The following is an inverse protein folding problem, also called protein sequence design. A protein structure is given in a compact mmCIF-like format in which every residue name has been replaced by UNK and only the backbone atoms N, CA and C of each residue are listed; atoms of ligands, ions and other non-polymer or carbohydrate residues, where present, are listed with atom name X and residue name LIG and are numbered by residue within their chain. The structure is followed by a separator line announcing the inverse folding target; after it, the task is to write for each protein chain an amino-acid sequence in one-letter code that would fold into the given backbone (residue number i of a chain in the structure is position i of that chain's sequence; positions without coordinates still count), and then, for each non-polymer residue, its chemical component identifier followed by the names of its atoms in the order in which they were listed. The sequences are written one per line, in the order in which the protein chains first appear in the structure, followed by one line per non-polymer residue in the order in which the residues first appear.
data_IF_161533910639
#
_entry.id   IF_161533910639
#
_cell.length_a   1.000
_cell.length_b   1.000
_cell.length_c   1.000
_cell.angle_alpha   90.00
_cell.angle_beta   90.00
_cell.angle_gamma   90.00
#
_symmetry.space_group_name_H-M   'P 1'
#
loop_
_entity.id
_entity.type
_entity.pdbx_description
1 polymer ?
#
# COMPACT_ATOMS: atom_id res chain seq x y z
N UNK A 1 5.11 4.87 24.30
CA UNK A 1 6.69 4.56 23.09
C UNK A 1 7.31 5.82 23.27
N UNK A 2 8.53 6.08 23.55
CA UNK A 2 9.04 7.00 22.96
C UNK A 2 9.43 7.59 22.09
N UNK A 3 9.48 6.68 20.98
CA UNK A 3 9.47 7.39 19.48
C UNK A 3 8.27 7.86 19.16
N UNK A 4 6.63 7.57 19.54
CA UNK A 4 5.82 8.70 19.37
C UNK A 4 5.53 9.83 20.36
N UNK A 5 6.36 9.74 21.34
CA UNK A 5 6.37 10.90 22.05
C UNK A 5 7.11 12.14 21.72
N UNK A 6 8.68 11.85 21.10
CA UNK A 6 9.12 12.44 20.12
C UNK A 6 8.88 13.15 18.80
N UNK A 7 7.41 12.31 18.03
CA UNK A 7 7.13 13.14 17.31
C UNK A 7 5.75 14.20 17.94
N UNK A 8 5.69 14.04 19.04
CA UNK A 8 5.05 15.33 19.27
C UNK A 8 5.88 16.53 19.74
N UNK A 9 7.20 16.72 19.55
CA UNK A 9 7.66 17.66 19.71
C UNK A 9 8.23 18.76 18.08
N UNK A 10 7.24 20.13 18.28
CA UNK A 10 7.00 21.06 16.69
C UNK A 10 8.62 22.07 17.36
N UNK A 11 8.80 22.32 17.14
CA UNK A 11 10.43 23.25 16.59
C UNK A 11 9.81 23.95 15.79
N UNK A 12 9.94 25.72 15.66
CA UNK A 12 9.90 26.63 14.79
C UNK A 12 11.46 27.36 14.94
N UNK A 13 11.81 27.33 13.44
CA UNK A 13 12.57 28.36 13.44
C UNK A 13 12.65 29.05 12.41
N UNK A 14 13.03 30.85 12.25
CA UNK A 14 12.76 31.52 11.20
C UNK A 14 11.05 31.77 10.88
N UNK A 15 10.68 31.50 12.10
CA UNK A 15 8.90 31.55 12.20
C UNK A 15 8.18 30.72 11.28
N UNK A 16 8.79 29.84 10.83
CA UNK A 16 8.25 28.41 10.50
C UNK A 16 8.15 27.21 11.46
N UNK A 17 7.22 26.52 11.63
CA UNK A 17 6.86 25.26 12.69
C UNK A 17 6.45 24.57 11.32
N UNK A 18 6.87 22.93 11.87
CA UNK A 18 6.22 22.15 11.12
C UNK A 18 5.10 21.60 11.75
N UNK A 19 4.36 20.74 11.18
CA UNK A 19 2.95 20.34 12.20
C UNK A 19 3.27 19.07 12.85
N UNK A 20 2.28 19.54 13.91
CA UNK A 20 2.90 18.25 15.36
C UNK A 20 2.77 16.67 14.52
N UNK A 21 3.56 16.27 14.76
CA UNK A 21 3.42 14.78 13.61
C UNK A 21 2.90 13.63 14.74
N UNK A 22 2.81 13.97 15.83
CA UNK A 22 1.94 12.61 16.68
C UNK A 22 0.76 13.13 16.58
N UNK A 23 0.17 14.01 16.35
CA UNK A 23 -1.61 14.44 16.19
C UNK A 23 -2.20 14.31 14.95
N UNK A 24 -1.06 14.02 14.12
CA UNK A 24 -1.12 13.79 12.28
C UNK A 24 -1.06 12.61 12.74
N UNK A 25 -0.47 11.45 13.16
CA UNK A 25 -0.55 10.08 13.02
C UNK A 25 -1.94 9.41 13.91
N UNK A 26 -1.70 10.29 14.62
CA UNK A 26 -3.58 9.57 15.51
C UNK A 26 -4.97 10.12 14.41
N UNK A 27 -4.66 11.36 13.45
CA UNK A 27 -5.53 11.62 12.42
C UNK A 27 -5.70 10.76 12.05
N UNK A 28 -4.62 10.13 11.21
CA UNK A 28 -4.29 8.98 10.04
C UNK A 28 -4.93 7.57 10.64
N UNK A 29 -4.34 6.91 11.87
CA UNK A 29 -5.58 6.17 12.65
C UNK A 29 -6.93 5.90 12.91
N UNK A 30 -7.24 7.38 13.41
CA UNK A 30 -8.92 7.16 13.35
C UNK A 30 -9.36 7.01 11.29
N UNK A 31 -8.74 7.95 10.78
CA UNK A 31 -8.99 8.08 9.44
C UNK A 31 -8.98 6.46 8.50
N UNK A 32 -7.87 5.77 9.19
CA UNK A 32 -7.71 3.91 8.61
C UNK A 32 -8.94 2.99 9.82
N UNK A 33 -8.97 3.44 10.39
CA UNK A 33 -10.02 2.50 11.40
C UNK A 33 -11.22 2.99 11.06
N UNK A 34 -11.68 4.04 10.31
CA UNK A 34 -12.97 4.44 9.66
C UNK A 34 -12.91 3.37 8.31
N UNK A 35 -11.80 3.53 7.63
CA UNK A 35 -11.77 3.35 6.54
C UNK A 35 -11.91 0.94 6.30
N UNK A 36 -11.41 0.67 7.47
CA UNK A 36 -11.05 -0.72 7.97
C UNK A 36 -12.83 -0.98 8.30
N UNK A 37 -13.72 -0.09 9.14
CA UNK A 37 -15.05 -0.35 9.33
C UNK A 37 -15.61 -0.84 8.10
N UNK A 38 -15.78 0.39 7.13
CA UNK A 38 -16.32 0.46 6.02
C UNK A 38 -16.02 -0.48 4.78
N UNK A 39 -14.24 -0.95 4.75
CA UNK A 39 -14.97 -2.02 4.26
C UNK A 39 -15.31 -3.11 4.52
N UNK A 40 -15.39 -3.51 5.99
CA UNK A 40 -15.33 -4.69 6.51
C UNK A 40 -17.04 -5.09 5.90
N UNK A 41 -17.68 -3.92 6.58
CA UNK A 41 -19.51 -3.56 6.39
C UNK A 41 -19.65 -4.20 5.27
N UNK A 42 -18.78 -3.65 4.27
CA UNK A 42 -19.18 -3.59 3.15
C UNK A 42 -19.02 -5.47 1.71
N UNK A 43 -17.51 -5.58 2.50
CA UNK A 43 -17.40 -7.53 2.48
C UNK A 43 -18.56 -8.32 3.16
N UNK A 44 -19.17 -7.64 4.44
CA UNK A 44 -20.01 -8.48 5.09
C UNK A 44 -21.57 -8.40 4.39
N UNK A 45 -21.56 -7.25 3.74
CA UNK A 45 -22.71 -6.85 2.98
C UNK A 45 -23.16 -7.63 1.47
N UNK A 46 -21.59 -8.20 0.68
CA UNK A 46 -21.30 -8.72 -0.63
C UNK A 46 -21.58 -10.16 -0.32
N UNK A 47 -21.10 -10.13 0.76
CA UNK A 47 -21.38 -11.74 1.00
C UNK A 47 -22.84 -12.22 1.77
N UNK A 48 -23.65 -11.35 2.38
CA UNK A 48 -25.21 -11.42 2.37
C UNK A 48 -26.01 -11.70 1.33
N UNK A 49 -25.73 -10.78 0.36
CA UNK A 49 -26.04 -10.84 -0.77
C UNK A 49 -25.67 -11.66 -2.20
N UNK A 50 -24.47 -12.45 -1.79
CA UNK A 50 -24.35 -13.65 -2.33
C UNK A 50 -25.04 -15.05 -3.00
N UNK A 51 -25.14 -15.13 -4.27
CA UNK A 51 -25.87 -16.36 -4.55
C UNK A 51 -25.72 -17.65 -4.74
N UNK A 52 -23.91 -17.21 -5.42
CA UNK A 52 -23.04 -18.34 -5.73
C UNK A 52 -22.10 -18.95 -5.16
N UNK A 53 -21.76 -20.34 -4.48
CA UNK A 53 -21.50 -20.65 -3.63
C UNK A 53 -19.63 -20.16 -3.64
N UNK A 54 -19.03 -20.47 -4.98
CA UNK A 54 -17.72 -20.05 -4.55
C UNK A 54 -17.59 -18.19 -4.59
N UNK A 55 -18.73 -17.45 -4.78
CA UNK A 55 -18.42 -16.49 -4.56
C UNK A 55 -18.36 -15.98 -3.23
N UNK A 56 -19.21 -16.83 -2.70
CA UNK A 56 -19.08 -17.03 -0.80
C UNK A 56 -18.20 -17.40 -0.38
N UNK A 57 -17.48 -18.69 -0.67
CA UNK A 57 -16.09 -18.73 -0.32
C UNK A 57 -15.03 -17.82 -0.38
N UNK A 58 -15.13 -17.08 -1.44
CA UNK A 58 -13.92 -16.28 -2.04
C UNK A 58 -14.39 -14.87 -0.83
N UNK A 59 -15.45 -14.66 -0.32
CA UNK A 59 -15.73 -13.43 0.33
C UNK A 59 -15.57 -13.59 1.66
N UNK A 60 -15.77 -15.34 2.53
CA UNK A 60 -15.19 -15.44 3.73
C UNK A 60 -13.91 -14.96 3.52
N UNK A 61 -13.41 -15.94 3.04
CA UNK A 61 -11.76 -15.78 2.34
C UNK A 61 -10.95 -14.56 3.00
N UNK A 62 -11.72 -13.37 2.43
CA UNK A 62 -10.87 -11.83 2.28
C UNK A 62 -11.77 -10.99 3.42
N UNK A 63 -12.56 -11.77 4.30
CA UNK A 63 -13.13 -11.06 5.10
C UNK A 63 -12.14 -11.96 6.35
N UNK A 64 -11.55 -13.13 6.22
CA UNK A 64 -10.62 -13.96 6.83
C UNK A 64 -9.13 -13.13 7.01
N UNK A 65 -8.87 -12.61 5.76
CA UNK A 65 -7.61 -12.18 5.95
C UNK A 65 -7.61 -10.47 5.58
N UNK A 66 -8.55 -10.09 6.01
CA UNK A 66 -8.87 -8.77 6.35
C UNK A 66 -8.51 -8.87 7.94
N UNK A 67 -9.47 -9.56 8.64
CA UNK A 67 -9.63 -9.15 10.15
C UNK A 67 -8.19 -9.81 10.64
N UNK A 68 -7.52 -10.49 10.19
CA UNK A 68 -5.96 -11.32 10.68
C UNK A 68 -5.32 -10.32 10.53
N UNK A 69 -4.91 -9.35 8.97
CA UNK A 69 -4.29 -7.90 8.81
C UNK A 69 -4.65 -6.33 9.52
N UNK A 70 -5.49 -6.38 9.69
CA UNK A 70 -5.91 -5.71 10.58
C UNK A 70 -5.78 -4.51 11.56
N UNK A 71 -5.20 -5.30 12.43
CA UNK A 71 -4.57 -5.15 13.66
C UNK A 71 -2.72 -4.43 13.30
N UNK A 72 -2.21 -5.64 12.34
CA UNK A 72 -0.90 -4.64 11.93
C UNK A 72 -1.03 -3.72 11.14
N UNK A 73 -1.69 -3.38 10.28
CA UNK A 73 -1.89 -2.33 9.77
C UNK A 73 -1.91 -1.24 10.34
N UNK A 74 -2.98 -1.72 11.61
CA UNK A 74 -2.70 0.26 12.45
C UNK A 74 -1.92 0.31 13.20
N UNK A 75 -0.73 -1.14 13.17
CA UNK A 75 0.77 -0.96 13.82
C UNK A 75 1.43 0.04 12.91
N UNK A 76 1.04 -0.45 11.69
CA UNK A 76 1.93 0.18 10.26
C UNK A 76 1.39 2.01 10.06
N UNK A 77 0.55 1.82 10.30
CA UNK A 77 -0.27 3.39 10.72
C UNK A 77 0.53 4.35 11.89
N UNK A 78 0.25 3.50 12.71
CA UNK A 78 0.64 4.20 13.97
C UNK A 78 2.25 4.23 14.09
N UNK A 79 3.19 3.59 13.14
CA UNK A 79 4.91 3.94 13.16
C UNK A 79 5.27 4.32 11.77
N UNK A 80 4.07 4.46 10.74
CA UNK A 80 5.14 5.31 9.58
C UNK A 80 5.52 6.31 9.24
N UNK A 81 5.75 6.96 10.71
CA UNK A 81 6.16 8.54 10.47
C UNK A 81 7.09 8.71 11.83
N UNK A 82 7.24 7.35 12.68
CA UNK A 82 8.51 7.33 13.52
C UNK A 82 9.51 7.81 13.19
N UNK A 83 10.45 7.87 12.09
CA UNK A 83 11.63 7.93 11.46
C UNK A 83 12.02 9.16 11.43
N UNK A 84 10.85 10.48 11.00
CA UNK A 84 10.76 11.62 11.23
C UNK A 84 11.47 12.39 11.82
N UNK A 85 11.10 11.99 13.51
CA UNK A 85 12.62 12.94 14.26
C UNK A 85 14.12 13.01 13.67
N UNK A 86 13.90 11.70 13.77
CA UNK A 86 15.79 10.97 12.89
C UNK A 86 16.18 11.63 11.66
N UNK A 87 14.92 12.21 10.88
CA UNK A 87 15.63 12.64 9.27
C UNK A 87 15.21 14.15 9.40
N UNK A 88 14.87 14.73 10.91
CA UNK A 88 14.86 15.91 10.28
C UNK A 88 15.54 16.87 10.31
N UNK A 89 15.91 17.63 8.89
CA UNK A 89 16.60 18.85 8.43
C UNK A 89 16.07 20.06 9.01
N UNK A 90 17.05 21.13 8.71
CA UNK A 90 16.54 22.55 8.32
C UNK A 90 16.99 23.04 6.79
N UNK A 91 15.76 23.06 6.13
CA UNK A 91 16.24 24.04 4.48
C UNK A 91 16.09 25.25 4.34
N UNK A 92 17.36 26.22 4.18
CA UNK A 92 16.58 27.81 3.99
C UNK A 92 15.67 28.27 3.35
N UNK A 93 15.43 26.99 1.25
CA UNK A 93 14.15 27.22 1.12
C UNK A 93 13.06 26.62 1.44
N UNK A 94 13.24 25.73 1.71
CA UNK A 94 11.93 24.28 2.16
C UNK A 94 11.43 24.53 3.68
N UNK A 95 12.22 24.95 4.67
CA UNK A 95 12.21 24.92 6.02
C UNK A 95 12.43 23.53 6.42
N UNK A 96 11.37 22.86 7.21
CA UNK A 96 11.84 21.54 8.25
C UNK A 96 11.49 20.38 6.81
N UNK A 97 12.53 19.84 6.85
CA UNK A 97 12.61 18.76 5.74
C UNK A 97 12.70 16.92 6.78
N UNK A 98 11.97 15.69 5.98
CA UNK A 98 12.03 14.88 6.67
C UNK A 98 12.28 13.44 5.47
N UNK A 99 13.51 13.98 5.18
CA UNK A 99 13.38 13.12 3.70
C UNK A 99 14.04 12.03 4.46
N UNK A 100 13.45 10.61 3.36
CA UNK A 100 14.11 9.34 3.74
C UNK A 100 13.37 9.00 5.62
N UNK A 101 12.71 9.58 6.38
CA UNK A 101 12.10 8.94 7.12
C UNK A 101 10.89 7.80 7.18
N UNK A 102 10.36 7.17 6.11
CA UNK A 102 10.16 6.19 5.72
C UNK A 102 11.26 4.54 5.99
N UNK A 103 12.45 5.00 5.61
CA UNK A 103 13.50 3.81 5.32
C UNK A 103 14.08 4.06 7.25
N UNK A 104 14.27 4.99 7.86
CA UNK A 104 14.96 5.16 8.63
C UNK A 104 13.27 4.63 9.79
N UNK A 105 12.39 5.01 10.01
CA UNK A 105 11.48 4.45 10.53
C UNK A 105 11.27 2.88 10.48
N UNK A 106 11.26 2.34 9.40
CA UNK A 106 11.26 0.39 8.95
C UNK A 106 12.36 0.23 9.63
N UNK A 107 13.78 0.79 9.57
CA UNK A 107 14.48 0.12 10.73
C UNK A 107 14.71 0.13 12.14
N UNK A 108 13.41 1.08 12.56
CA UNK A 108 13.18 1.25 13.94
C UNK A 108 12.34 0.19 14.05
N UNK A 109 11.11 -0.51 13.26
CA UNK A 109 10.27 -1.37 14.01
C UNK A 109 10.93 -2.60 14.53
N UNK A 110 11.71 -3.15 14.05
CA UNK A 110 12.51 -4.55 14.70
C UNK A 110 12.48 -4.38 16.23
N UNK A 111 13.48 -2.75 16.34
CA UNK A 111 14.06 -2.71 17.93
C UNK A 111 12.68 -2.40 18.36
N UNK A 112 11.29 -1.75 18.01
CA UNK A 112 10.33 -1.48 18.81
C UNK A 112 9.35 -2.57 19.36
N UNK A 113 8.98 -3.33 17.88
CA UNK A 113 8.84 -4.81 18.52
C UNK A 113 9.78 -5.67 19.57
N UNK A 114 10.41 -5.82 19.34
CA UNK A 114 11.38 -6.36 20.36
C UNK A 114 11.00 -6.16 21.64
N UNK A 115 11.37 -4.32 21.87
CA UNK A 115 10.88 -3.89 22.95
C UNK A 115 9.43 -4.43 23.81
N UNK A 116 8.83 -4.26 22.97
CA UNK A 116 7.58 -4.07 22.96
C UNK A 116 6.64 -5.73 23.54
N UNK A 117 8.07 -7.21 23.27
CA UNK A 117 7.53 -7.97 23.17
C UNK A 117 6.20 -8.59 21.78
N UNK A 118 5.91 -8.09 20.86
CA UNK A 118 5.55 -8.48 20.06
C UNK A 118 5.75 -9.57 18.66
N UNK A 119 5.22 -10.08 18.03
CA UNK A 119 5.90 -11.14 17.45
C UNK A 119 7.05 -10.75 16.30
N UNK A 120 8.07 -11.26 16.25
CA UNK A 120 9.51 -11.06 15.20
C UNK A 120 9.30 -11.99 14.25
N UNK A 121 7.91 -12.17 13.58
CA UNK A 121 7.60 -13.19 12.65
C UNK A 121 7.22 -12.40 11.02
N UNK A 122 6.47 -13.08 10.54
CA UNK A 122 6.01 -12.26 9.32
C UNK A 122 5.05 -10.79 9.39
N UNK A 123 4.61 -10.94 10.89
CA UNK A 123 3.73 -9.80 10.81
C UNK A 123 4.92 -8.33 11.49
N UNK A 124 5.50 -8.54 11.85
CA UNK A 124 6.66 -7.45 12.07
C UNK A 124 6.98 -7.12 10.52
N UNK A 125 7.60 -8.19 9.76
CA UNK A 125 8.09 -7.65 8.33
C UNK A 125 7.27 -6.82 7.51
N UNK A 126 5.47 -7.18 7.70
CA UNK A 126 4.57 -6.53 7.15
C UNK A 126 4.78 -5.06 7.58
N UNK A 127 4.78 -4.81 8.87
CA UNK A 127 4.82 -3.20 9.60
C UNK A 127 5.70 -2.79 8.74
N UNK A 128 6.64 -3.52 9.05
CA UNK A 128 8.11 -2.84 8.43
C UNK A 128 8.32 -2.39 7.12
N UNK A 129 7.22 -3.01 6.18
CA UNK A 129 7.62 -2.96 4.83
C UNK A 129 7.08 -1.90 4.78
N UNK A 130 5.27 -1.84 5.34
CA UNK A 130 4.26 -0.87 5.05
C UNK A 130 5.08 0.66 5.67
N UNK A 131 5.75 0.91 6.29
CA UNK A 131 6.08 2.02 6.57
C UNK A 131 7.47 2.53 5.73
N UNK A 132 7.99 1.37 5.35
CA UNK A 132 9.25 1.86 3.83
C UNK A 132 8.28 2.18 3.28
N UNK A 133 7.49 1.59 3.06
CA UNK A 133 6.88 2.20 1.45
C UNK A 133 6.20 2.78 1.15
N UNK A 134 5.10 3.68 2.60
CA UNK A 134 4.16 4.47 2.58
C UNK A 134 4.46 5.46 1.77
N UNK A 135 5.32 6.16 1.79
CA UNK A 135 5.65 7.42 0.79
C UNK A 135 5.41 6.86 -0.83
N UNK A 136 5.50 5.88 -1.38
CA UNK A 136 6.00 5.56 -2.86
C UNK A 136 4.66 6.19 -3.21
N UNK A 137 3.30 5.69 -2.68
CA UNK A 137 1.44 5.66 -3.38
C UNK A 137 1.83 6.86 -3.70
N UNK A 138 2.24 7.71 -2.21
CA UNK A 138 1.77 9.16 -2.63
C UNK A 138 2.54 10.36 -3.79
N UNK A 139 4.13 9.49 -3.81
CA UNK A 139 4.20 9.99 -4.85
C UNK A 139 4.40 10.01 -6.31
N UNK A 140 4.08 8.77 -6.29
CA UNK A 140 3.36 8.11 -7.79
C UNK A 140 2.12 9.27 -8.09
N UNK A 141 1.27 9.68 -7.47
CA UNK A 141 -0.13 10.47 -7.43
C UNK A 141 0.26 11.72 -7.09
N UNK A 142 1.26 12.24 -6.78
CA UNK A 142 1.29 13.49 -6.96
C UNK A 142 2.52 14.10 -8.26
N UNK A 143 2.94 13.28 -8.88
CA UNK A 143 3.36 13.12 -10.41
C UNK A 143 2.71 12.69 -11.70
N UNK A 144 2.93 12.69 -12.71
CA UNK A 144 2.73 11.42 -13.64
C UNK A 144 2.63 9.83 -13.31
N UNK A 145 1.38 9.72 -13.25
CA UNK A 145 0.86 8.09 -12.81
C UNK A 145 1.87 7.07 -13.81
N UNK A 146 2.94 6.30 -14.38
CA UNK A 146 3.53 5.72 -15.62
C UNK A 146 3.23 4.78 -14.37
N UNK A 147 3.07 3.30 -15.72
CA UNK A 147 2.90 2.07 -15.42
C UNK A 147 4.00 1.67 -14.74
N UNK A 148 5.27 1.78 -15.54
CA UNK A 148 6.35 1.41 -14.78
C UNK A 148 6.52 1.63 -13.20
N UNK A 149 5.83 3.16 -12.98
CA UNK A 149 6.55 3.27 -11.59
C UNK A 149 5.11 2.65 -10.68
N UNK A 150 4.26 2.18 -11.34
CA UNK A 150 3.22 1.70 -10.46
C UNK A 150 3.01 -0.20 -10.40
N UNK A 151 3.80 -0.69 -11.52
CA UNK A 151 4.28 -1.72 -11.57
C UNK A 151 5.58 -2.15 -10.52
N UNK A 152 6.89 -1.32 -10.59
CA UNK A 152 7.37 -1.26 -9.33
C UNK A 152 7.14 -1.26 -7.94
N UNK A 153 5.47 -0.36 -8.18
CA UNK A 153 4.92 -0.50 -6.67
C UNK A 153 4.06 -1.86 -6.35
N UNK A 154 3.55 -2.24 -7.02
CA UNK A 154 2.73 -3.47 -6.56
C UNK A 154 3.75 -4.57 -6.68
N UNK A 155 4.92 -4.61 -7.16
CA UNK A 155 6.14 -5.87 -7.13
C UNK A 155 6.87 -5.82 -5.69
N UNK A 156 6.97 -4.60 -5.25
CA UNK A 156 7.43 -4.39 -3.98
C UNK A 156 6.31 -4.75 -2.65
N UNK A 157 4.83 -4.20 -2.54
CA UNK A 157 4.30 -4.24 -2.09
C UNK A 157 3.74 -6.11 -2.15
N UNK A 158 3.26 -6.17 -3.16
CA UNK A 158 3.15 -7.72 -3.45
C UNK A 158 1.60 -7.98 -2.94
N UNK A 159 1.45 -9.21 -2.36
CA UNK A 159 -0.02 -9.20 -1.62
C UNK A 159 -0.50 -8.06 -0.78
N UNK A 160 0.51 -7.03 0.03
CA UNK A 160 0.41 -6.38 0.51
C UNK A 160 -0.45 -4.98 0.17
N UNK A 161 -0.34 -4.96 -0.85
CA UNK A 161 -0.44 -3.78 -1.89
C UNK A 161 -1.60 -2.91 -1.61
N UNK A 162 -3.20 -3.55 -1.61
CA UNK A 162 -4.53 -3.04 -0.76
C UNK A 162 -4.18 -2.27 0.77
N UNK A 163 -3.51 -3.26 1.30
CA UNK A 163 -3.32 -2.81 3.26
C UNK A 163 -2.43 -1.14 2.93
N UNK A 164 -0.93 -1.18 1.89
CA UNK A 164 -0.60 -0.14 1.65
C UNK A 164 -1.29 1.09 1.37
N UNK A 165 -1.98 0.99 0.03
CA UNK A 165 -3.28 1.93 -0.16
C UNK A 165 -4.40 2.58 0.47
N UNK A 166 -4.35 2.05 1.61
CA UNK A 166 -5.19 2.17 2.44
C UNK A 166 -5.00 3.09 3.74
N UNK A 167 -3.04 2.72 3.63
CA UNK A 167 -2.50 3.63 4.65
C UNK A 167 -2.58 4.87 4.21
N UNK A 168 -2.11 4.70 2.97
CA UNK A 168 -1.88 6.49 2.30
C UNK A 168 -2.61 6.93 1.99
N UNK A 169 -3.96 6.30 1.71
CA UNK A 169 -5.28 7.16 1.58
C UNK A 169 -5.55 8.16 2.92
N UNK A 170 -5.62 6.95 3.83
CA UNK A 170 -5.89 7.39 5.51
C UNK A 170 -4.74 8.65 5.96
N UNK A 171 -3.71 8.68 5.30
CA UNK A 171 -2.41 9.70 5.73
C UNK A 171 -2.94 11.10 4.37
N UNK A 172 -3.95 11.49 3.82
CA UNK A 172 -4.40 12.37 3.24
C UNK A 172 -5.22 13.43 4.15
N UNK A 173 -4.34 14.14 5.01
CA UNK A 173 -5.22 14.87 6.09
C UNK A 173 -5.28 16.28 6.19
N UNK A 174 -5.44 16.62 4.77
CA UNK A 174 -4.78 18.22 4.00
C UNK A 174 -6.30 18.91 4.49
N UNK A 175 -6.24 19.90 5.42
CA UNK A 175 -7.53 20.90 5.62
C UNK A 175 -7.78 21.48 3.96
N UNK A 176 -6.89 21.58 3.10
CA UNK A 176 -7.44 22.24 1.37
C UNK A 176 -8.18 21.22 1.13
N UNK A 177 -9.78 21.27 0.87
CA UNK A 177 -10.71 20.66 0.36
C UNK A 177 -10.06 20.02 -1.50
N UNK A 178 -9.35 20.71 -1.81
CA UNK A 178 -9.51 20.75 -3.19
C UNK A 178 -7.97 20.16 -3.30
N UNK A 179 -7.22 20.67 -2.53
CA UNK A 179 -5.86 19.89 -2.20
C UNK A 179 -6.14 18.32 -2.17
N UNK A 180 -7.31 17.81 -1.24
CA UNK A 180 -7.03 16.97 -0.77
C UNK A 180 -8.37 15.78 -1.92
N UNK A 181 -9.14 16.35 -2.38
CA UNK A 181 -10.11 15.72 -3.41
C UNK A 181 -9.09 15.46 -4.70
N UNK A 182 -8.17 16.25 -5.26
CA UNK A 182 -7.14 16.15 -5.80
C UNK A 182 -5.98 14.96 -5.65
N UNK A 183 -5.81 14.76 -4.49
CA UNK A 183 -5.02 13.35 -4.16
C UNK A 183 -6.02 12.62 -4.14
N UNK A 184 -7.03 12.26 -3.86
CA UNK A 184 -8.20 11.63 -3.84
C UNK A 184 -8.21 10.89 -5.21
N UNK A 185 -8.16 11.60 -6.17
CA UNK A 185 -8.38 11.27 -7.37
C UNK A 185 -7.15 10.60 -8.09
N UNK A 186 -6.23 11.31 -7.45
CA UNK A 186 -5.37 10.73 -8.24
C UNK A 186 -4.77 9.25 -7.46
N UNK A 187 -5.37 8.93 -6.36
CA UNK A 187 -5.01 7.83 -5.78
C UNK A 187 -6.15 6.87 -6.39
N UNK A 188 -7.22 7.38 -6.96
CA UNK A 188 -8.26 6.10 -7.83
C UNK A 188 -7.43 5.75 -8.65
N UNK A 189 -6.98 7.13 -9.59
CA UNK A 189 -5.95 6.67 -11.05
C UNK A 189 -5.21 5.05 -10.52
N UNK A 190 -4.54 5.45 -9.73
CA UNK A 190 -3.29 4.22 -9.13
C UNK A 190 -3.70 3.47 -9.04
N UNK A 191 -5.20 3.56 -8.30
CA UNK A 191 -5.50 1.80 -7.75
C UNK A 191 -6.22 1.08 -9.39
N UNK A 192 -7.14 2.23 -10.08
CA UNK A 192 -7.42 1.59 -11.78
C UNK A 192 -6.26 0.86 -12.38
N UNK A 193 -5.01 1.46 -12.44
CA UNK A 193 -3.67 1.04 -13.16
C UNK A 193 -3.34 -0.21 -12.56
N UNK A 194 -3.34 -0.32 -11.05
CA UNK A 194 -2.83 -1.70 -10.60
C UNK A 194 -3.83 -2.88 -10.54
N UNK A 195 -5.36 -2.21 -10.49
CA UNK A 195 -6.39 -3.67 -11.07
C UNK A 195 -6.06 -4.22 -12.56
N UNK A 196 -5.99 -2.83 -13.39
CA UNK A 196 -5.81 -3.42 -14.68
C UNK A 196 -3.61 -4.21 -14.69
N UNK A 197 -3.71 -3.38 -14.21
CA UNK A 197 -1.95 -4.46 -14.23
C UNK A 197 -1.84 -5.79 -13.47
N UNK A 198 -2.60 -6.11 -12.32
CA UNK A 198 -2.80 -7.48 -12.16
C UNK A 198 -3.57 -8.46 -12.91
N UNK A 199 -4.68 -8.02 -13.44
CA UNK A 199 -5.49 -8.59 -14.70
C UNK A 199 -4.39 -9.26 -15.62
N UNK A 200 -3.50 -8.06 -16.19
CA UNK A 200 -2.84 -7.95 -17.49
C UNK A 200 -1.82 -9.23 -17.19
N UNK A 201 -1.06 -9.89 -15.84
CA UNK A 201 -0.16 -10.27 -15.39
C UNK A 201 -0.76 -11.82 -15.44
N UNK A 202 -1.86 -11.61 -14.49
CA UNK A 202 -2.76 -13.25 -13.92
C UNK A 202 -2.96 -13.31 -15.62
N UNK A 203 -3.91 -12.86 -16.74
CA UNK A 203 -4.06 -13.46 -18.31
C UNK A 203 -2.37 -14.00 -19.02
N UNK A 204 -1.32 -12.96 -18.22
CA UNK A 204 -0.27 -13.86 -19.36
C UNK A 204 -0.12 -15.23 -18.28
N UNK A 205 -0.24 -14.77 -17.30
CA UNK A 205 0.60 -16.46 -16.67
C UNK A 205 -0.53 -17.52 -17.04
N UNK A 206 -1.55 -17.42 -17.16
CA UNK A 206 -2.64 -18.20 -18.38
C UNK A 206 -2.52 -18.73 -19.49
N UNK A 207 -1.41 -17.90 -20.18
CA UNK A 207 -0.98 -18.50 -21.47
C UNK A 207 0.04 -19.36 -21.47
N UNK A 208 -0.59 -20.79 -22.43
CA UNK A 208 -0.17 -21.88 -22.41
C UNK A 208 1.29 -22.06 -22.34
N UNK A 209 2.33 -22.68 -22.03
CA UNK A 209 3.28 -22.20 -21.37
C UNK A 209 4.26 -23.46 -23.07
N UNK A 210 3.85 -23.59 -23.90
CA UNK A 210 3.91 -24.70 -25.09
C UNK A 210 4.28 -23.05 -26.16
N UNK A 211 5.07 -22.90 -26.41
CA UNK A 211 5.14 -22.52 -27.34
C UNK A 211 4.88 -22.46 -28.66
N UNK A 212 5.16 -21.78 -30.16
CA UNK A 212 4.38 -22.07 -31.38
C UNK A 212 5.45 -22.81 -32.24
N UNK A 213 6.77 -23.02 -31.63
CA UNK A 213 7.79 -24.42 -32.40
C UNK A 213 7.50 -25.76 -31.75
N UNK A 214 7.29 -25.45 -30.30
CA UNK A 214 6.56 -26.42 -29.75
C UNK A 214 5.71 -27.29 -30.19
N UNK A 215 4.67 -26.18 -30.93
CA UNK A 215 3.76 -27.07 -31.08
C UNK A 215 3.65 -27.35 -32.50
N UNK A 216 4.54 -26.98 -33.34
CA UNK A 216 4.71 -27.57 -34.58
C UNK A 216 5.56 -28.37 -34.87
N UNK A 217 6.75 -28.46 -33.51
CA UNK A 217 7.39 -30.01 -33.27
C UNK A 217 6.03 -30.92 -32.89
N UNK A 218 5.36 -30.92 -32.30
CA UNK A 218 4.61 -32.10 -31.58
C UNK A 218 3.47 -32.63 -32.03
N UNK A 219 2.88 -31.34 -33.52
CA UNK A 219 1.90 -32.06 -34.14
C UNK A 219 2.84 -31.80 -35.63
N UNK A 220 3.81 -31.93 -36.39
CA UNK A 220 4.04 -32.14 -37.35
C UNK A 220 4.03 -30.88 -38.37
N UNK A 221 3.63 -29.74 -37.49
CA UNK A 221 3.23 -28.67 -38.44
C UNK A 221 4.01 -27.38 -39.78
N UNK A 222 4.07 -27.08 -40.09
CA UNK A 222 4.68 -25.85 -40.65
C UNK A 222 4.66 -24.69 -40.08
N UNK A 223 4.92 -23.40 -39.96
CA UNK A 223 4.38 -22.11 -39.93
C UNK A 223 3.32 -22.07 -40.44
N UNK A 224 1.91 -21.43 -39.89
CA UNK A 224 0.21 -21.68 -40.50
C UNK A 224 -1.12 -20.95 -39.55
N UNK A 225 -1.13 -20.55 -39.93
CA UNK A 225 -2.46 -20.24 -38.88
C UNK A 225 -3.10 -21.00 -37.86
N UNK A 226 -3.18 -22.19 -38.43
CA UNK A 226 -3.36 -23.53 -37.32
C UNK A 226 -2.66 -23.12 -36.03
N UNK A 227 -1.49 -23.01 -36.48
CA UNK A 227 -0.36 -23.26 -35.57
C UNK A 227 -0.80 -22.02 -34.09
N UNK A 228 -1.30 -20.80 -34.63
CA UNK A 228 -2.11 -19.48 -34.09
C UNK A 228 -2.97 -20.00 -33.59
N UNK A 229 -3.83 -20.32 -34.00
CA UNK A 229 -5.31 -20.93 -33.48
C UNK A 229 -5.25 -21.99 -32.04
N UNK A 230 -3.83 -22.89 -32.37
CA UNK A 230 -3.97 -24.02 -31.21
C UNK A 230 -3.00 -23.21 -30.27
N UNK A 231 -2.78 -22.19 -30.69
CA UNK A 231 -1.76 -21.43 -29.27
C UNK A 231 -2.75 -20.25 -28.21
N UNK A 232 -3.87 -19.69 -29.22
CA UNK A 232 -4.57 -19.03 -28.16
C UNK A 232 -5.60 -20.03 -27.79
#
# INVERSE_FOLDING_TARGET
LPELAALDIVETRNGRAHKNNFYHTLEVLDNLCNAQRERLNGLRHSLAEATDDAEKEQLKADIERFEAHKLWLRWGTLLHDVGKPKSKRWDNAQGWTFHNHNFIGAKMVPNIFRRLKLPMDMKMKYVQKLVDLHMRPIAIADDEVTDSAVRRLVNDADDDIDDLMMLCEADITSKNRVKKARFLENFRLVREKIAVLIKNDYERELQPCIDGNEIMELFGLKPSREVGDLKA
#
